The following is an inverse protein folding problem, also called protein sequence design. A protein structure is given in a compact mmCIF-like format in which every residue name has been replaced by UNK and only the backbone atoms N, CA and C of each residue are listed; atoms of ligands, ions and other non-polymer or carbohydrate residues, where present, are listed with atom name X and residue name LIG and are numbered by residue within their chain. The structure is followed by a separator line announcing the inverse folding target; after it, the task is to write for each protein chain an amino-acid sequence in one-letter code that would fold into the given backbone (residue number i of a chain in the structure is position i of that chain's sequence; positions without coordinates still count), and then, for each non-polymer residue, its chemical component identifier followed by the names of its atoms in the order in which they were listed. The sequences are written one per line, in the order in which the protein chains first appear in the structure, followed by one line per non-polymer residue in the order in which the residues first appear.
data_IF_346924165806
#
_entry.id   IF_346924165806
#
_cell.length_a   1.000
_cell.length_b   1.000
_cell.length_c   1.000
_cell.angle_alpha   90.00
_cell.angle_beta   90.00
_cell.angle_gamma   90.00
#
_symmetry.space_group_name_H-M   'P 1'
#
loop_
_entity.id
_entity.type
_entity.pdbx_description
1 polymer ?
#
# COMPACT_ATOMS: atom_id res chain seq x y z
N UNK A 1 -13.20 2.22 2.54
CA UNK A 1 -12.12 1.08 2.61
C UNK A 1 -12.69 0.65 4.09
N UNK A 2 -12.48 1.59 4.84
CA UNK A 2 -12.37 1.16 6.79
C UNK A 2 -13.79 0.61 7.06
N UNK A 3 -14.57 1.69 6.68
CA UNK A 3 -16.31 1.03 7.10
C UNK A 3 -16.73 0.28 6.32
N UNK A 4 -15.96 -0.35 5.12
CA UNK A 4 -16.37 -1.48 4.26
C UNK A 4 -15.86 -2.76 4.89
N UNK A 5 -14.75 -2.73 5.24
CA UNK A 5 -14.32 -3.91 5.69
C UNK A 5 -14.43 -4.62 7.38
N UNK A 6 -15.11 -3.20 8.37
CA UNK A 6 -15.65 -3.76 9.01
C UNK A 6 -17.09 -4.40 9.60
N UNK A 7 -17.64 -4.27 8.26
CA UNK A 7 -18.78 -4.91 7.84
C UNK A 7 -18.80 -6.19 7.56
N UNK A 8 -17.47 -6.88 7.18
CA UNK A 8 -16.96 -7.84 6.31
C UNK A 8 -17.18 -9.16 7.42
N UNK A 9 -17.65 -9.59 7.64
CA UNK A 9 -17.66 -11.03 8.11
C UNK A 9 -17.26 -12.82 7.73
N UNK A 10 -16.52 -12.42 6.57
CA UNK A 10 -16.20 -13.41 5.94
C UNK A 10 -14.60 -13.92 6.30
N UNK A 11 -14.62 -14.91 6.58
CA UNK A 11 -13.28 -15.55 7.02
C UNK A 11 -12.20 -15.65 5.88
N UNK A 12 -12.26 -15.46 4.70
CA UNK A 12 -11.09 -14.75 3.74
C UNK A 12 -11.75 -13.66 2.82
N UNK A 13 -10.62 -12.99 2.50
CA UNK A 13 -10.49 -11.79 2.13
C UNK A 13 -9.57 -11.78 0.92
N UNK A 14 -10.46 -11.37 -0.40
CA UNK A 14 -8.98 -11.38 -1.75
C UNK A 14 -9.25 -9.88 -1.96
N UNK A 15 -8.00 -9.20 -1.96
CA UNK A 15 -7.91 -8.18 -2.40
C UNK A 15 -7.00 -8.07 -3.62
N UNK A 16 -7.89 -7.60 -4.81
CA UNK A 16 -7.08 -7.50 -6.15
C UNK A 16 -6.35 -5.95 -6.25
N UNK A 17 -5.15 -6.09 -6.99
CA UNK A 17 -3.80 -5.31 -6.61
C UNK A 17 -3.79 -4.59 -8.05
N UNK A 18 -4.37 -3.62 -8.66
CA UNK A 18 -3.86 -2.90 -10.27
C UNK A 18 -3.42 -1.48 -9.87
N UNK A 19 -2.10 -1.08 -9.24
CA UNK A 19 -2.25 0.23 -8.72
C UNK A 19 -0.66 0.32 -9.01
N UNK A 20 -0.50 1.79 -9.38
CA UNK A 20 0.84 2.44 -9.68
C UNK A 20 1.49 2.99 -8.11
N UNK A 21 0.24 3.41 -7.29
CA UNK A 21 0.61 3.64 -5.68
C UNK A 21 0.02 4.85 -5.18
N UNK A 22 0.18 5.57 -4.83
CA UNK A 22 -0.39 7.01 -3.92
C UNK A 22 0.53 7.41 -3.33
N UNK A 23 -0.51 8.14 -2.38
CA UNK A 23 0.41 8.48 -0.77
C UNK A 23 0.60 7.43 -0.30
N UNK A 24 1.51 7.77 0.76
CA UNK A 24 2.63 6.91 1.10
C UNK A 24 1.91 6.35 3.05
N UNK A 25 0.91 7.60 3.49
CA UNK A 25 0.91 7.15 4.68
C UNK A 25 -0.83 6.83 4.84
N UNK A 26 -1.55 7.12 3.59
CA UNK A 26 -2.81 6.07 3.13
C UNK A 26 -2.52 4.56 3.08
N UNK A 27 -0.95 4.71 2.11
CA UNK A 27 -0.79 2.98 1.91
C UNK A 27 -0.35 2.16 3.25
N UNK A 28 0.00 3.40 4.46
CA UNK A 28 0.71 2.44 5.59
C UNK A 28 -0.82 2.18 6.26
N UNK A 29 -1.75 3.19 6.52
CA UNK A 29 -2.96 3.29 7.37
C UNK A 29 -3.51 1.57 6.59
N UNK A 30 -4.19 1.11 5.26
CA UNK A 30 -4.67 0.74 4.76
C UNK A 30 -4.24 -0.95 5.46
N UNK A 31 -2.17 -1.21 4.77
CA UNK A 31 -1.75 -2.03 5.24
C UNK A 31 -2.26 -2.64 6.66
N UNK A 32 -1.86 -1.84 7.47
CA UNK A 32 -2.66 -1.78 8.85
C UNK A 32 -3.92 -2.05 8.86
N UNK A 33 -5.07 -2.14 8.14
CA UNK A 33 -6.22 -1.98 8.32
C UNK A 33 -6.56 -3.86 7.48
N UNK A 34 -5.80 -4.22 6.65
CA UNK A 34 -5.80 -5.66 6.31
C UNK A 34 -4.87 -6.00 6.89
N UNK A 35 -3.90 -5.98 8.09
CA UNK A 35 -3.37 -7.06 8.68
C UNK A 35 -4.03 -7.03 9.98
N UNK A 36 -4.63 -6.07 10.88
CA UNK A 36 -5.67 -5.91 11.81
C UNK A 36 -6.89 -6.61 11.42
N UNK A 37 -7.50 -7.37 10.39
CA UNK A 37 -8.37 -7.46 10.34
C UNK A 37 -8.74 -9.32 10.26
N UNK A 38 -9.44 -9.69 10.80
CA UNK A 38 -9.95 -11.30 11.74
C UNK A 38 -9.83 -12.21 10.36
N UNK A 39 -9.72 -12.02 9.07
CA UNK A 39 -10.27 -12.54 8.12
C UNK A 39 -8.86 -13.04 7.35
N UNK A 40 -8.46 -14.06 7.14
CA UNK A 40 -7.23 -14.15 6.13
C UNK A 40 -7.25 -13.24 4.93
N UNK A 41 -6.31 -12.38 4.80
CA UNK A 41 -6.06 -11.36 3.39
C UNK A 41 -5.22 -12.12 2.90
N UNK A 42 -5.85 -12.49 1.14
CA UNK A 42 -4.79 -12.79 0.26
C UNK A 42 -5.09 -11.84 -0.84
N UNK A 43 -3.71 -10.92 -0.78
CA UNK A 43 -3.73 -9.99 -1.89
C UNK A 43 -3.45 -10.22 -3.20
N UNK A 44 -3.85 -10.59 -4.53
CA UNK A 44 -3.60 -10.70 -5.71
C UNK A 44 -2.88 -9.34 -6.77
N UNK A 45 -1.90 -9.74 -7.08
CA UNK A 45 -1.96 -8.82 -8.09
C UNK A 45 -2.01 -8.79 -9.46
N UNK A 46 -2.85 -8.51 -9.86
CA UNK A 46 -3.23 -8.32 -11.64
C UNK A 46 -2.98 -7.91 -12.49
N UNK A 47 -1.72 -7.13 -12.25
CA UNK A 47 -1.20 -6.46 -12.96
C UNK A 47 0.16 -5.46 -12.52
N UNK A 48 0.25 -4.27 -11.97
CA UNK A 48 1.06 -3.14 -11.63
C UNK A 48 0.91 -3.46 -10.21
N UNK A 49 1.74 -3.21 -9.11
CA UNK A 49 1.77 -3.40 -7.81
C UNK A 49 2.84 -2.32 -6.97
N UNK A 50 2.82 -0.94 -7.62
CA UNK A 50 3.87 0.01 -7.34
C UNK A 50 3.51 0.82 -6.42
N UNK A 51 5.13 1.33 -5.79
CA UNK A 51 4.99 2.21 -4.30
C UNK A 51 4.44 2.09 -3.56
N UNK A 52 3.41 3.05 -2.98
CA UNK A 52 2.70 2.94 -1.81
C UNK A 52 1.42 1.69 -1.79
N UNK A 53 1.43 1.16 -3.03
CA UNK A 53 0.25 -0.44 -3.57
C UNK A 53 1.05 -1.15 -3.25
N UNK A 54 2.12 -1.45 -3.33
CA UNK A 54 3.08 -2.47 -2.86
C UNK A 54 3.32 -2.63 -1.00
N UNK A 55 3.00 -1.35 -0.43
CA UNK A 55 3.18 -1.46 0.97
C UNK A 55 1.58 -1.78 1.57
N UNK A 56 0.55 -1.34 0.89
CA UNK A 56 -0.90 -2.50 0.87
C UNK A 56 -0.76 -3.50 0.89
N UNK A 57 -0.28 -4.13 -0.17
CA UNK A 57 0.16 -5.79 -0.51
C UNK A 57 0.99 -6.67 0.74
N UNK A 58 1.74 -6.03 1.31
CA UNK A 58 2.43 -6.21 2.10
C UNK A 58 1.29 -6.33 3.56
N UNK A 59 0.21 -6.14 3.73
CA UNK A 59 -0.56 -5.91 4.77
C UNK A 59 -1.50 -7.37 4.51
N UNK A 60 -1.10 -7.91 3.64
CA UNK A 60 -2.10 -9.51 3.41
C UNK A 60 -1.05 -10.51 4.23
N UNK A 61 -1.73 -11.50 4.21
CA UNK A 61 -1.02 -12.86 4.82
C UNK A 61 -0.84 -13.56 3.77
N UNK A 62 -0.90 -13.47 2.50
CA UNK A 62 -0.55 -14.04 1.12
C UNK A 62 -0.64 -12.72 0.58
N UNK A 63 0.63 -13.06 -0.29
CA UNK A 63 0.84 -12.54 -1.82
C UNK A 63 1.22 -13.36 -2.81
N UNK A 64 0.14 -13.26 -3.38
CA UNK A 64 0.07 -13.69 -5.41
C UNK A 64 -0.26 -12.95 -6.35
N UNK A 65 1.37 -13.49 -7.19
CA UNK A 65 1.43 -12.72 -8.32
C UNK A 65 1.91 -13.58 -9.38
N UNK A 66 1.10 -13.37 -10.52
CA UNK A 66 1.10 -14.29 -11.64
C UNK A 66 2.17 -13.96 -12.53
N UNK A 67 3.13 -14.58 -12.84
CA UNK A 67 4.04 -14.13 -13.96
C UNK A 67 4.53 -13.18 -14.98
N UNK A 68 3.35 -12.86 -15.28
CA UNK A 68 3.34 -11.30 -16.33
C UNK A 68 3.25 -10.11 -15.43
N UNK A 69 3.09 -9.98 -14.10
CA UNK A 69 2.93 -8.99 -13.12
C UNK A 69 3.92 -8.39 -12.50
N UNK A 70 3.61 -6.90 -12.16
CA UNK A 70 5.41 -6.61 -12.05
C UNK A 70 4.74 -5.39 -10.39
N UNK A 71 6.02 -5.61 -9.44
CA UNK A 71 5.87 -5.20 -8.10
C UNK A 71 7.11 -4.30 -8.14
N UNK A 72 6.98 -2.89 -7.61
CA UNK A 72 7.79 -2.25 -7.60
C UNK A 72 7.32 -1.26 -6.69
N UNK A 73 9.14 -1.19 -6.20
CA UNK A 73 9.52 -0.49 -4.62
C UNK A 73 10.48 0.35 -4.78
N UNK A 74 9.90 1.61 -4.31
CA UNK A 74 11.07 2.51 -4.25
C UNK A 74 11.22 3.52 -3.11
N UNK A 75 11.81 5.05 -2.82
CA UNK A 75 11.68 5.49 -1.97
C UNK A 75 10.44 6.57 -1.70
N UNK A 76 10.33 7.18 -0.64
CA UNK A 76 9.24 8.05 -0.76
C UNK A 76 9.54 9.19 -1.73
N UNK A 77 8.87 9.79 -2.45
CA UNK A 77 8.62 10.94 -3.81
C UNK A 77 8.13 12.02 -2.76
N UNK A 78 8.55 13.35 -2.99
CA UNK A 78 7.67 14.49 -2.75
C UNK A 78 8.10 15.33 -3.74
N UNK A 79 7.20 16.74 -3.58
CA UNK A 79 7.09 18.07 -3.92
C UNK A 79 7.09 18.84 -3.10
N UNK A 80 8.59 19.84 -2.97
CA UNK A 80 8.77 20.74 -1.68
C UNK A 80 8.79 22.26 -2.23
N UNK A 81 7.93 23.66 -1.48
CA UNK A 81 8.47 24.91 -1.54
C UNK A 81 8.94 25.32 -0.70
N UNK A 82 10.18 26.20 -0.49
CA UNK A 82 10.34 26.94 0.84
C UNK A 82 11.82 27.85 0.83
N UNK A 83 12.29 27.96 1.75
CA UNK A 83 13.49 28.13 1.97
C UNK A 83 14.68 26.90 2.16
N UNK A 84 15.99 27.76 1.95
CA UNK A 84 16.61 26.60 2.19
C UNK A 84 16.76 25.49 3.85
N UNK A 85 16.98 25.82 4.25
CA UNK A 85 16.31 25.47 5.78
C UNK A 85 14.96 24.26 5.30
N UNK A 86 14.51 24.71 5.09
CA UNK A 86 12.38 24.31 5.11
C UNK A 86 12.73 22.77 3.72
N UNK A 87 13.77 23.65 2.71
CA UNK A 87 13.44 22.23 1.74
C UNK A 87 14.52 21.11 1.97
N UNK A 88 15.79 21.56 3.10
CA UNK A 88 16.39 20.54 3.83
C UNK A 88 15.91 19.40 4.38
N UNK A 89 15.19 20.38 5.41
CA UNK A 89 14.53 19.40 6.35
C UNK A 89 13.59 18.63 5.74
N UNK A 90 13.05 18.90 4.35
CA UNK A 90 12.37 17.79 3.58
C UNK A 90 12.82 17.07 3.08
N UNK A 91 13.78 17.08 2.54
CA UNK A 91 14.85 16.05 1.92
C UNK A 91 15.36 15.25 3.01
N UNK A 92 15.42 15.14 4.40
CA UNK A 92 15.90 14.50 5.24
C UNK A 92 14.54 13.80 5.84
N UNK A 93 13.56 14.13 5.43
CA UNK A 93 12.37 12.97 6.16
C UNK A 93 12.08 12.17 4.89
N UNK A 94 13.19 11.74 3.29
CA UNK A 94 12.43 11.35 2.17
C UNK A 94 13.60 9.63 2.73
#
# INVERSE_FOLDING_TARGET
MRNELDDVHAKEIEVHIHSNGGDAFEGVAICNYLRNHPAQVTAIVDGMCASAASVIAMGADKVIMPSNTVMMVHRAATMAFGNAVTLRKRADML
#
